data_IF_109817422424
#
_entry.id   IF_109817422424
#
_cell.length_a   1.000
_cell.length_b   1.000
_cell.length_c   1.000
_cell.angle_alpha   90.00
_cell.angle_beta   90.00
_cell.angle_gamma   90.00
#
_symmetry.space_group_name_H-M   'P 1'
#
loop_
_entity.id
_entity.type
_entity.pdbx_description
1 polymer ?
#
# COMPACT_ATOMS: atom_id res chain seq x y z
N UNK A 1 1.16 -13.94 -4.60
CA UNK A 1 1.09 -12.85 -5.64
C UNK A 1 1.87 -11.86 -5.77
N UNK A 2 2.50 -11.65 -6.48
CA UNK A 2 3.50 -10.40 -6.62
C UNK A 2 2.59 -9.14 -7.81
N UNK A 3 2.47 -8.61 -7.35
CA UNK A 3 1.64 -6.95 -7.64
C UNK A 3 2.87 -6.57 -8.64
N UNK A 4 1.95 -6.34 -9.75
CA UNK A 4 3.09 -5.50 -10.98
C UNK A 4 2.82 -4.11 -10.71
N UNK A 5 4.21 -2.96 -10.59
CA UNK A 5 3.98 -1.82 -10.91
C UNK A 5 5.12 -0.97 -10.46
N UNK A 6 5.59 -0.03 -10.50
CA UNK A 6 6.65 1.10 -10.43
C UNK A 6 6.80 1.93 -9.10
N UNK A 7 5.05 1.66 -8.92
CA UNK A 7 4.91 3.07 -7.57
C UNK A 7 4.02 1.97 -6.72
N UNK A 8 4.07 2.34 -5.38
CA UNK A 8 3.00 2.13 -4.46
C UNK A 8 1.72 2.19 -5.29
N UNK A 9 1.27 3.37 -5.64
CA UNK A 9 -0.42 3.66 -6.23
C UNK A 9 -0.81 2.00 -6.87
N UNK A 10 0.02 1.82 -7.84
CA UNK A 10 -0.01 0.76 -8.71
C UNK A 10 -0.17 -0.90 -8.39
N UNK A 11 0.79 -0.80 -7.86
CA UNK A 11 0.79 -1.82 -6.79
C UNK A 11 -0.53 -2.28 -5.75
N UNK A 12 -0.85 -1.43 -5.11
CA UNK A 12 -1.87 -1.22 -4.57
C UNK A 12 -3.24 -1.40 -5.18
N UNK A 13 -3.19 -0.34 -6.10
CA UNK A 13 -4.33 -1.02 -7.67
C UNK A 13 -4.17 -2.22 -7.50
N UNK A 14 -3.72 -3.27 -8.16
CA UNK A 14 -3.35 -4.39 -8.39
C UNK A 14 -3.80 -5.23 -7.46
N UNK A 15 -3.44 -4.97 -6.35
CA UNK A 15 -3.58 -5.68 -5.02
C UNK A 15 -5.31 -5.84 -4.52
N UNK A 16 -5.59 -4.88 -5.02
CA UNK A 16 -7.19 -4.08 -4.47
C UNK A 16 -8.27 -4.93 -5.62
N UNK A 17 -7.64 -4.59 -6.97
CA UNK A 17 -8.11 -5.48 -7.66
C UNK A 17 -8.74 -7.32 -7.70
N UNK A 18 -7.47 -7.87 -7.43
CA UNK A 18 -7.35 -9.09 -6.88
C UNK A 18 -8.08 -9.30 -5.74
N UNK A 19 -8.12 -8.54 -4.54
CA UNK A 19 -8.19 -8.91 -3.34
C UNK A 19 -9.26 -7.91 -3.04
N UNK A 20 -10.50 -7.69 -3.41
CA UNK A 20 -11.38 -6.84 -2.86
C UNK A 20 -11.96 -6.90 -1.81
N UNK A 21 -11.39 -7.60 -0.74
CA UNK A 21 -11.77 -7.58 1.19
C UNK A 21 -10.54 -6.45 1.59
N UNK A 22 -9.72 -5.61 0.84
CA UNK A 22 -8.46 -4.86 1.26
C UNK A 22 -8.84 -3.69 0.10
N UNK A 23 -10.48 -2.99 -0.62
CA UNK A 23 -10.85 -2.13 -1.43
C UNK A 23 -10.77 -1.01 -0.06
N UNK A 24 -10.51 -0.61 0.95
CA UNK A 24 -10.33 0.20 2.24
C UNK A 24 -9.56 0.61 2.39
N UNK A 25 -8.32 -0.01 1.59
CA UNK A 25 -6.60 0.90 1.71
C UNK A 25 -6.54 1.85 1.10
N UNK A 26 -7.08 2.13 0.16
CA UNK A 26 -7.15 3.68 -0.29
C UNK A 26 -8.30 4.54 -0.11
N UNK A 27 -8.48 5.62 0.67
CA UNK A 27 -9.33 6.83 0.36
C UNK A 27 -9.85 6.84 -1.15
N UNK A 28 -11.07 7.60 -1.28
CA UNK A 28 -12.10 8.29 -2.12
C UNK A 28 -10.72 9.26 -3.17
N UNK A 29 -10.05 9.78 -2.66
CA UNK A 29 -9.20 10.84 -2.67
C UNK A 29 -7.52 10.20 -3.81
N UNK A 30 -7.61 8.79 -3.48
CA UNK A 30 -6.55 8.12 -3.92
C UNK A 30 -5.68 7.99 -2.91
N UNK A 31 -5.46 8.22 -1.55
CA UNK A 31 -4.61 8.32 -1.06
C UNK A 31 -4.64 7.33 0.21
N UNK A 32 -3.51 6.86 0.38
CA UNK A 32 -3.69 5.28 1.64
C UNK A 32 -4.36 6.34 2.83
N UNK A 33 -5.59 5.31 3.27
CA UNK A 33 -6.21 5.25 4.25
C UNK A 33 -5.55 5.63 5.67
N UNK A 34 -6.14 6.67 6.38
CA UNK A 34 -5.25 7.33 7.91
C UNK A 34 -4.96 6.30 8.64
N UNK A 35 -5.63 5.47 8.82
CA UNK A 35 -5.72 4.37 9.67
C UNK A 35 -4.85 2.79 9.09
N UNK A 36 -3.90 3.17 8.01
CA UNK A 36 -2.97 2.25 7.40
C UNK A 36 -1.71 3.11 7.30
N UNK A 37 -0.83 2.76 7.42
CA UNK A 37 0.96 2.91 7.45
C UNK A 37 1.22 2.10 6.36
N UNK A 38 2.03 2.28 5.09
CA UNK A 38 2.95 2.04 4.14
C UNK A 38 4.38 1.85 4.61
N UNK A 39 5.30 0.77 4.70
CA UNK A 39 6.48 0.19 4.33
C UNK A 39 7.12 0.24 3.40
N UNK A 40 8.17 0.46 3.36
CA UNK A 40 9.12 0.07 2.39
C UNK A 40 9.86 -0.23 2.78
N UNK A 41 10.15 -1.92 2.71
CA UNK A 41 10.93 -3.07 2.81
C UNK A 41 11.05 -3.03 4.72
N UNK A 42 9.85 -2.61 5.56
CA UNK A 42 10.08 -2.40 6.93
C UNK A 42 11.01 -1.14 7.34
N UNK A 43 11.52 -0.91 6.45
CA UNK A 43 12.62 0.40 7.17
C UNK A 43 12.36 1.79 7.14
N UNK A 44 11.33 2.25 5.98
CA UNK A 44 10.43 3.68 6.16
C UNK A 44 9.35 3.29 5.93
N UNK A 45 8.41 4.65 6.47
CA UNK A 45 7.36 5.10 5.98
C UNK A 45 7.24 5.60 4.31
N UNK A 46 6.00 5.69 3.51
CA UNK A 46 6.15 5.72 2.67
C UNK A 46 4.28 7.19 2.45
N UNK A 47 4.96 7.98 2.78
CA UNK A 47 3.97 9.59 2.38
C UNK A 47 3.32 9.78 1.13
N UNK A 48 4.37 9.22 0.16
CA UNK A 48 4.03 9.68 -1.69
C UNK A 48 4.07 8.13 -1.80
N UNK A 49 2.94 8.07 -2.75
CA UNK A 49 2.80 6.72 -3.34
C UNK A 49 3.11 6.86 -4.90
N UNK A 50 3.38 7.94 -5.46
CA UNK A 50 3.98 7.79 -6.74
C UNK A 50 5.12 8.15 -6.25
N UNK A 51 5.98 8.02 -5.56
CA UNK A 51 7.61 7.71 -5.52
C UNK A 51 7.70 5.78 -6.33
N UNK A 52 8.81 6.13 -7.16
CA UNK A 52 9.12 5.05 -7.59
C UNK A 52 9.60 3.56 -6.73
N UNK A 53 9.44 2.57 -7.17
CA UNK A 53 9.75 1.70 -5.91
C UNK A 53 11.02 1.20 -6.71
N UNK A 54 12.15 0.69 -6.15
CA UNK A 54 13.51 -0.03 -6.22
C UNK A 54 13.08 -1.67 -6.89
N UNK A 55 13.74 -2.14 -7.85
CA UNK A 55 13.34 -3.88 -8.23
C UNK A 55 13.47 -4.73 -7.24
N UNK A 56 12.58 -5.42 -6.68
CA UNK A 56 12.13 -5.99 -5.93
C UNK A 56 11.85 -5.94 -4.48
N UNK A 57 11.64 -4.54 -4.30
CA UNK A 57 10.77 -3.51 -3.35
C UNK A 57 9.48 -4.92 -2.66
N UNK A 58 9.18 -4.19 -0.96
CA UNK A 58 8.77 -5.43 -0.11
C UNK A 58 7.76 -4.11 -0.05
N UNK A 59 6.47 -4.22 0.17
CA UNK A 59 5.46 -3.01 0.78
C UNK A 59 5.12 -4.00 1.67
N UNK A 60 5.16 -3.07 3.08
CA UNK A 60 3.93 -3.55 3.88
C UNK A 60 2.82 -2.98 4.37
N UNK A 61 2.10 -3.25 4.51
CA UNK A 61 0.87 -2.60 5.22
C UNK A 61 0.40 -3.02 6.21
N UNK A 62 0.93 -1.50 7.25
CA UNK A 62 -0.02 -1.88 8.60
C UNK A 62 -0.96 -1.14 8.87
N UNK A 63 -2.29 -1.77 8.87
CA UNK A 63 -3.30 -1.19 9.51
C UNK A 63 -3.18 -1.41 11.26
N UNK A 64 -3.80 0.03 11.44
CA UNK A 64 -4.12 0.35 13.07
C UNK A 64 -5.73 0.03 13.39
N UNK A 65 -5.39 -1.61 13.62
CA UNK A 65 -6.84 -2.07 13.82
C UNK A 65 -6.76 -1.60 15.61
N UNK A 66 -7.57 -0.58 16.17
CA UNK A 66 -7.93 -0.18 17.21
C UNK A 66 -8.16 -1.51 18.02
N UNK A 67 -7.31 -2.31 18.47
CA UNK A 67 -7.24 -3.47 19.85
C UNK A 67 -8.49 -3.03 20.80
N UNK A 68 -9.42 -3.92 20.53
CA UNK A 68 -10.41 -4.04 21.20
C UNK A 68 -10.51 -3.97 22.67
#
# INVERSE_FOLDING_TARGET
MAAEGNTPREVLRHVMCDCPAVGNLLTDDRRLSPHCLLSLNGERFLDDLDERLPDGAQLLILSADAGG
#
